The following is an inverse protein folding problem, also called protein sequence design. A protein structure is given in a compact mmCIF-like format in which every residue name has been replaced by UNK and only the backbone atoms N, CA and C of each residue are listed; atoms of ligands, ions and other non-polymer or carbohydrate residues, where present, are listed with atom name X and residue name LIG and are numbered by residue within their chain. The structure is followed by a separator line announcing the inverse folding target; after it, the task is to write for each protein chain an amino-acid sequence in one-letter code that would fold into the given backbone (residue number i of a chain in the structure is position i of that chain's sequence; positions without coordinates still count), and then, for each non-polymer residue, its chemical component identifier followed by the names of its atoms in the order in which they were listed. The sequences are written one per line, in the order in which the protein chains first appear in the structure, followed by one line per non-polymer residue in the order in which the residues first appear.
data_IF_360389907486
#
_entry.id   IF_360389907486
#
_cell.length_a   1.000
_cell.length_b   1.000
_cell.length_c   1.000
_cell.angle_alpha   90.00
_cell.angle_beta   90.00
_cell.angle_gamma   90.00
#
_symmetry.space_group_name_H-M   'P 1'
#
loop_
_entity.id
_entity.type
_entity.pdbx_description
1 polymer ?
#
# COMPACT_ATOMS: atom_id res chain seq x y z
N UNK A 1 1.71 2.40 23.18
CA UNK A 1 0.26 1.63 22.91
C UNK A 1 0.43 0.40 22.69
N UNK A 2 1.78 -0.63 23.31
CA UNK A 2 2.10 -2.19 22.86
C UNK A 2 2.22 -2.33 21.42
N UNK A 3 2.74 -1.69 20.48
CA UNK A 3 2.65 -1.77 19.31
C UNK A 3 4.43 -2.16 19.19
N UNK A 4 5.44 -1.57 19.72
CA UNK A 4 6.77 -1.43 19.64
C UNK A 4 7.93 -2.75 19.57
N UNK A 5 6.71 -3.99 19.73
CA UNK A 5 7.74 -5.00 19.13
C UNK A 5 7.67 -5.61 17.76
N UNK A 6 6.44 -4.77 17.09
CA UNK A 6 6.10 -5.43 15.71
C UNK A 6 6.97 -4.63 14.56
N UNK A 7 6.97 -5.30 13.29
CA UNK A 7 7.59 -4.61 12.29
C UNK A 7 6.87 -3.25 11.52
N UNK A 8 7.59 -2.54 10.77
CA UNK A 8 7.02 -1.44 10.75
C UNK A 8 5.65 -1.48 9.95
N UNK A 9 5.08 -2.17 9.05
CA UNK A 9 3.67 -2.56 8.13
C UNK A 9 2.93 -3.19 9.66
N UNK A 10 3.18 -3.82 10.34
CA UNK A 10 1.99 -4.37 11.23
C UNK A 10 2.11 -3.50 12.34
N UNK A 11 3.35 -2.45 12.58
CA UNK A 11 3.24 -1.56 13.34
C UNK A 11 2.20 -0.41 13.15
N UNK A 12 2.13 0.06 11.82
CA UNK A 12 0.88 0.81 10.63
C UNK A 12 -0.59 0.15 11.15
N UNK A 13 -0.44 -0.65 10.89
CA UNK A 13 -2.25 -1.18 11.26
C UNK A 13 -2.96 -1.83 12.78
N UNK A 14 -1.41 -1.91 13.67
CA UNK A 14 -2.21 -1.89 15.59
C UNK A 14 -2.50 -0.31 15.35
N UNK A 15 -1.93 0.75 14.92
CA UNK A 15 -2.21 2.04 15.32
C UNK A 15 -3.56 2.21 14.49
N UNK A 16 -4.03 1.71 13.95
CA UNK A 16 -5.04 1.95 12.88
C UNK A 16 -6.19 1.27 13.97
N UNK A 17 -5.78 0.19 14.55
CA UNK A 17 -7.05 -0.46 15.63
C UNK A 17 -6.80 0.12 16.61
N UNK A 18 -5.98 0.92 17.23
CA UNK A 18 -6.29 1.86 18.40
C UNK A 18 -7.19 3.18 18.73
N UNK A 19 -6.45 4.03 17.13
CA UNK A 19 -7.55 4.68 16.64
C UNK A 19 -8.83 4.52 16.79
N UNK A 20 -9.24 3.02 15.77
CA UNK A 20 -10.80 3.09 15.91
C UNK A 20 -11.10 2.54 17.50
N UNK A 21 -10.51 1.88 18.40
CA UNK A 21 -10.93 1.45 19.43
C UNK A 21 -10.99 3.07 20.43
N UNK A 22 -10.40 3.98 20.35
CA UNK A 22 -10.65 5.24 20.76
C UNK A 22 -11.61 5.74 20.28
N UNK A 23 -12.28 5.76 18.86
CA UNK A 23 -13.10 6.33 18.04
C UNK A 23 -14.38 5.33 18.99
N UNK A 24 -14.67 4.06 18.88
CA UNK A 24 -15.18 3.32 20.04
C UNK A 24 -15.47 3.63 21.49
N UNK A 25 -14.81 4.37 21.98
CA UNK A 25 -14.66 4.55 22.94
C UNK A 25 -15.40 5.90 23.30
N UNK A 26 -15.07 6.75 22.72
CA UNK A 26 -15.24 8.56 22.56
C UNK A 26 -17.13 7.96 22.20
N UNK A 27 -17.66 7.21 21.27
CA UNK A 27 -18.83 6.95 20.60
C UNK A 27 -19.98 6.14 21.67
N UNK A 28 -19.30 5.37 22.05
CA UNK A 28 -19.81 4.19 23.66
C UNK A 28 -20.16 5.80 24.90
N UNK A 29 -19.25 6.15 24.90
CA UNK A 29 -19.52 7.86 25.86
C UNK A 29 -20.35 8.14 25.74
N UNK A 30 -20.84 8.60 24.22
CA UNK A 30 -21.81 10.01 23.50
C UNK A 30 -23.13 8.73 24.27
N UNK A 31 -23.31 7.56 23.93
CA UNK A 31 -24.47 7.07 24.23
C UNK A 31 -24.91 6.71 25.96
N UNK A 32 -23.26 6.81 26.84
CA UNK A 32 -24.07 6.80 28.18
C UNK A 32 -24.61 8.23 28.70
N UNK A 33 -24.15 9.48 27.77
CA UNK A 33 -24.36 10.48 28.06
C UNK A 33 -26.08 10.68 27.70
N UNK A 34 -26.20 10.29 26.66
CA UNK A 34 -27.65 10.57 26.12
C UNK A 34 -28.88 8.88 26.33
N UNK A 35 -28.16 8.00 27.14
CA UNK A 35 -29.26 6.95 27.99
C UNK A 35 -29.51 7.89 29.61
N UNK A 36 -28.70 8.59 30.04
CA UNK A 36 -28.61 9.33 31.20
C UNK A 36 -29.22 10.24 31.31
N UNK A 37 -29.43 11.25 30.17
CA UNK A 37 -30.17 12.29 29.94
C UNK A 37 -31.78 12.24 29.88
N UNK A 38 -31.95 10.61 29.27
CA UNK A 38 -33.35 10.32 29.19
C UNK A 38 -34.11 9.68 30.33
N UNK A 39 -33.02 9.21 31.27
CA UNK A 39 -33.53 8.91 32.19
C UNK A 39 -32.62 7.44 33.05
N UNK A 40 -31.77 7.78 34.49
CA UNK A 40 -31.01 6.68 34.37
C UNK A 40 -31.51 5.59 34.98
N UNK A 41 -32.60 5.93 35.77
CA UNK A 41 -32.95 4.42 36.76
C UNK A 41 -34.14 3.45 35.57
N UNK A 42 -34.40 3.93 34.11
CA UNK A 42 -34.94 2.93 33.36
C UNK A 42 -33.91 2.41 31.93
N UNK A 43 -32.64 3.48 32.01
CA UNK A 43 -31.49 2.95 31.29
C UNK A 43 -30.53 2.67 31.69
N UNK A 44 -30.80 2.39 32.73
CA UNK A 44 -29.25 1.79 33.78
C UNK A 44 -28.69 0.38 33.18
N UNK A 45 -29.53 -0.32 32.65
CA UNK A 45 -28.90 -1.46 32.31
C UNK A 45 -28.02 -1.08 30.40
N UNK A 46 -28.04 -0.26 29.94
CA UNK A 46 -27.64 0.33 28.27
C UNK A 46 -26.61 1.25 28.78
N UNK A 47 -26.65 2.49 29.73
CA UNK A 47 -25.69 2.62 30.63
C UNK A 47 -24.65 1.73 31.07
N UNK A 48 -24.70 0.97 32.06
CA UNK A 48 -23.74 0.00 32.65
C UNK A 48 -22.87 -0.99 31.13
N UNK A 49 -23.62 -1.09 30.45
CA UNK A 49 -22.97 -2.04 29.00
C UNK A 49 -22.08 -1.34 28.21
N UNK A 50 -22.60 0.09 27.78
CA UNK A 50 -21.67 0.93 26.91
C UNK A 50 -20.70 1.12 28.09
N UNK A 51 -20.71 1.69 29.22
CA UNK A 51 -19.45 1.83 29.99
C UNK A 51 -18.45 0.89 29.82
N UNK A 52 -19.30 -0.34 30.19
CA UNK A 52 -18.35 -1.74 29.65
C UNK A 52 -17.76 -1.57 28.25
N UNK A 53 -18.48 -1.28 27.58
CA UNK A 53 -17.64 -1.24 26.19
C UNK A 53 -16.65 0.09 25.72
N UNK A 54 -16.78 1.08 26.62
CA UNK A 54 -15.47 2.31 26.63
C UNK A 54 -14.50 1.26 27.32
N UNK A 55 -14.50 0.68 28.18
CA UNK A 55 -13.44 0.00 29.29
C UNK A 55 -12.53 -1.11 28.18
N UNK A 56 -13.62 -2.01 27.70
CA UNK A 56 -12.54 -2.70 26.73
C UNK A 56 -12.13 -2.56 25.66
N UNK A 57 -12.93 -1.24 24.72
CA UNK A 57 -11.98 -0.76 23.94
C UNK A 57 -10.55 0.34 24.09
N UNK A 58 -10.87 0.73 25.37
CA UNK A 58 -9.51 1.22 25.89
C UNK A 58 -8.42 0.32 26.19
N UNK A 59 -8.49 -0.81 26.89
CA UNK A 59 -7.86 -2.31 27.15
C UNK A 59 -7.41 -2.78 26.09
N UNK A 60 -8.53 -3.27 24.95
CA UNK A 60 -8.28 -3.42 23.59
C UNK A 60 -6.83 -3.40 23.12
N UNK A 61 -6.29 -2.29 22.93
CA UNK A 61 -4.77 -1.97 22.74
C UNK A 61 -3.40 -3.06 23.58
N UNK A 62 -3.84 -2.89 24.46
CA UNK A 62 -3.07 -4.13 25.37
C UNK A 62 -3.16 -5.83 24.64
N UNK A 63 -4.21 -6.38 24.37
CA UNK A 63 -4.02 -7.64 23.44
C UNK A 63 -3.30 -7.72 22.86
N UNK A 64 -3.41 -6.63 21.91
CA UNK A 64 -1.54 -6.66 20.86
C UNK A 64 -0.28 -7.78 21.47
N UNK A 65 -0.61 -7.57 22.86
CA UNK A 65 0.67 -8.32 23.35
C UNK A 65 0.75 -10.22 23.05
N UNK A 66 -0.78 -10.30 22.48
CA UNK A 66 -0.82 -11.83 22.25
C UNK A 66 -0.41 -12.25 20.62
N UNK A 67 -0.97 -11.37 20.08
CA UNK A 67 -0.91 -11.24 18.56
C UNK A 67 -1.47 -10.10 17.64
N UNK A 68 -1.24 -10.40 16.89
CA UNK A 68 -1.47 -8.78 15.38
C UNK A 68 -3.10 -8.55 15.30
N UNK A 69 -4.05 -9.46 15.52
CA UNK A 69 -5.61 -9.58 15.35
C UNK A 69 -6.31 -9.61 16.53
N UNK A 70 -5.74 -9.97 17.74
CA UNK A 70 -6.48 -10.07 19.29
C UNK A 70 -7.06 -9.57 19.48
N UNK A 71 -6.83 -8.08 19.66
CA UNK A 71 -7.49 -6.81 19.61
C UNK A 71 -9.09 -6.49 18.67
N UNK A 72 -8.65 -6.53 17.76
CA UNK A 72 -9.41 -6.58 17.02
C UNK A 72 -10.82 -7.68 16.95
N UNK A 73 -10.49 -8.74 17.39
CA UNK A 73 -10.88 -9.89 17.67
C UNK A 73 -12.24 -9.74 19.01
N UNK A 74 -11.28 -9.21 20.16
CA UNK A 74 -11.98 -8.56 21.27
C UNK A 74 -12.90 -7.29 21.22
N UNK A 75 -12.93 -6.31 20.07
CA UNK A 75 -13.21 -5.35 20.14
C UNK A 75 -14.65 -6.02 19.50
N UNK A 76 -14.45 -6.54 18.09
CA UNK A 76 -15.63 -7.21 17.09
C UNK A 76 -16.63 -8.06 18.14
N UNK A 77 -15.99 -8.99 19.48
CA UNK A 77 -16.87 -9.97 19.83
C UNK A 77 -17.66 -9.11 20.84
N UNK A 78 -16.82 -7.86 21.83
CA UNK A 78 -17.54 -7.12 22.53
C UNK A 78 -18.84 -6.22 21.74
N UNK A 79 -18.20 -5.57 20.65
CA UNK A 79 -19.51 -4.97 20.05
C UNK A 79 -20.55 -5.96 19.64
N UNK A 80 -20.52 -7.01 19.41
CA UNK A 80 -21.38 -7.87 18.44
C UNK A 80 -22.22 -8.02 19.93
N UNK A 81 -21.58 -8.70 20.94
CA UNK A 81 -22.36 -8.98 22.23
C UNK A 81 -23.17 -7.58 22.60
N UNK A 82 -22.69 -6.75 22.61
CA UNK A 82 -23.07 -5.22 23.14
C UNK A 82 -24.46 -4.84 21.98
N UNK A 83 -24.44 -4.99 21.03
CA UNK A 83 -25.44 -5.13 20.21
C UNK A 83 -26.61 -5.46 20.21
N UNK A 84 -26.55 -6.88 20.83
CA UNK A 84 -27.22 -7.93 20.95
C UNK A 84 -28.06 -7.82 21.94
N UNK A 85 -27.05 -7.35 23.35
CA UNK A 85 -28.06 -6.74 24.33
C UNK A 85 -28.95 -5.78 24.09
N UNK A 86 -28.47 -4.41 23.01
CA UNK A 86 -28.63 -3.40 23.23
C UNK A 86 -30.46 -3.84 22.42
N UNK A 87 -30.27 -4.61 22.04
CA UNK A 87 -31.56 -4.79 20.56
C UNK A 87 -32.70 -5.99 21.38
N UNK A 88 -31.79 -6.70 22.15
CA UNK A 88 -32.79 -7.62 23.45
C UNK A 88 -33.39 -6.34 24.40
N UNK A 89 -33.18 -5.24 24.99
CA UNK A 89 -33.29 -4.44 25.86
C UNK A 89 -34.76 -3.40 25.17
N UNK A 90 -34.11 -2.63 23.81
CA UNK A 90 -34.86 -1.93 22.73
C UNK A 90 -36.26 -2.52 21.75
N UNK A 91 -35.87 -4.14 22.07
CA UNK A 91 -36.32 -4.28 20.22
C UNK A 91 -36.02 -3.91 18.87
N UNK A 92 -36.78 -4.32 18.34
CA UNK A 92 -35.55 -4.07 17.08
C UNK A 92 -36.39 -3.04 16.40
N UNK A 93 -36.82 -2.28 16.90
CA UNK A 93 -37.78 -1.15 16.04
C UNK A 93 -36.30 0.16 16.79
N UNK A 94 -35.01 -0.05 17.46
CA UNK A 94 -34.50 0.79 17.97
C UNK A 94 -33.69 1.53 16.45
N UNK A 95 -33.61 0.03 15.76
CA UNK A 95 -32.58 0.23 14.58
C UNK A 95 -31.02 -0.16 14.45
N UNK A 96 -30.48 -0.63 16.02
CA UNK A 96 -29.54 -1.19 16.33
C UNK A 96 -28.76 -2.24 15.52
N UNK A 97 -29.85 -2.93 15.22
CA UNK A 97 -29.28 -3.92 14.46
C UNK A 97 -28.09 -3.58 12.93
N UNK A 98 -28.90 -2.30 12.24
CA UNK A 98 -28.01 -2.29 11.60
C UNK A 98 -26.43 -1.85 11.73
N UNK A 99 -25.81 -1.92 12.65
CA UNK A 99 -24.36 -1.65 13.48
C UNK A 99 -24.16 -2.72 13.38
N UNK A 100 -24.67 -3.86 13.20
CA UNK A 100 -23.61 -5.71 12.85
C UNK A 100 -23.23 -5.18 11.29
N UNK A 101 -23.68 -4.89 10.50
CA UNK A 101 -23.04 -4.62 9.00
C UNK A 101 -21.84 -3.27 9.18
N UNK A 102 -21.90 -2.44 10.44
CA UNK A 102 -20.88 -1.39 10.27
C UNK A 102 -19.39 -2.14 11.11
N UNK A 103 -20.13 -2.68 12.40
CA UNK A 103 -18.56 -4.00 12.95
C UNK A 103 -18.05 -4.66 12.01
N UNK A 104 -18.90 -5.24 11.05
CA UNK A 104 -18.79 -6.69 10.04
C UNK A 104 -17.59 -5.63 9.16
N UNK A 105 -18.23 -4.46 8.57
CA UNK A 105 -16.96 -3.67 7.85
C UNK A 105 -15.83 -3.05 8.35
N UNK A 106 -16.14 -2.79 9.67
CA UNK A 106 -14.64 -2.22 10.46
C UNK A 106 -13.72 -3.81 10.81
N UNK A 107 -14.33 -4.75 11.05
CA UNK A 107 -13.74 -6.18 10.79
C UNK A 107 -12.52 -6.12 9.27
N UNK A 108 -13.02 -6.00 8.38
CA UNK A 108 -12.63 -6.11 7.17
C UNK A 108 -11.87 -4.74 7.01
N UNK A 109 -11.91 -3.75 7.39
CA UNK A 109 -10.61 -2.67 7.75
C UNK A 109 -9.63 -2.86 8.35
N UNK A 110 -10.10 -3.62 9.38
CA UNK A 110 -8.45 -3.48 10.59
C UNK A 110 -7.89 -4.69 10.27
N UNK A 111 -8.78 -6.12 9.72
CA UNK A 111 -7.38 -7.42 9.76
C UNK A 111 -7.14 -7.43 8.02
N UNK A 112 -8.00 -6.64 7.23
CA UNK A 112 -7.55 -6.34 5.82
C UNK A 112 -7.62 -7.97 4.91
N UNK A 113 -6.82 -8.20 3.90
CA UNK A 113 -6.71 -9.35 3.33
C UNK A 113 -5.44 -10.33 3.93
N UNK A 114 -4.92 -10.07 4.74
CA UNK A 114 -3.98 -11.10 5.54
C UNK A 114 -4.50 -11.94 6.10
N UNK A 115 -5.67 -11.54 6.58
CA UNK A 115 -6.39 -12.61 7.53
C UNK A 115 -8.53 -12.96 6.87
N UNK A 116 -8.19 -13.11 5.50
CA UNK A 116 -9.70 -13.21 5.02
C UNK A 116 -10.62 -13.89 5.22
N UNK A 117 -9.71 -15.53 6.02
CA UNK A 117 -10.67 -16.22 6.86
C UNK A 117 -11.65 -15.95 8.06
N UNK A 118 -10.51 -15.08 8.44
CA UNK A 118 -11.08 -14.67 9.77
C UNK A 118 -12.10 -13.59 9.83
N UNK A 119 -12.39 -12.51 8.80
CA UNK A 119 -13.19 -11.66 8.22
C UNK A 119 -14.30 -11.98 7.76
N UNK A 120 -14.46 -13.39 6.94
CA UNK A 120 -15.72 -14.12 6.67
C UNK A 120 -15.87 -14.57 7.36
N UNK A 121 -15.42 -15.30 8.77
CA UNK A 121 -16.16 -15.21 9.65
C UNK A 121 -16.67 -14.37 10.96
N UNK A 122 -16.44 -13.79 10.83
CA UNK A 122 -17.09 -12.18 11.40
C UNK A 122 -18.25 -11.42 10.57
N UNK A 123 -17.75 -11.54 9.51
CA UNK A 123 -19.03 -11.42 9.06
C UNK A 123 -20.60 -12.01 8.89
N UNK A 124 -19.88 -13.89 8.54
CA UNK A 124 -21.15 -14.79 8.96
C UNK A 124 -21.54 -14.67 10.49
N UNK A 125 -20.81 -14.34 11.48
CA UNK A 125 -21.22 -14.30 13.22
C UNK A 125 -22.10 -13.16 12.62
N UNK A 126 -22.05 -12.00 11.75
CA UNK A 126 -22.29 -10.71 12.47
C UNK A 126 -23.73 -10.55 11.40
N UNK A 127 -24.19 -11.08 10.53
CA UNK A 127 -25.13 -11.51 9.73
C UNK A 127 -26.03 -12.32 10.09
N UNK A 128 -25.48 -13.83 11.29
CA UNK A 128 -26.34 -14.50 12.15
C UNK A 128 -26.91 -14.01 12.96
N UNK A 129 -26.11 -12.99 14.01
CA UNK A 129 -26.88 -12.23 14.75
C UNK A 129 -27.41 -11.11 14.74
N UNK A 130 -27.67 -10.88 13.66
CA UNK A 130 -28.66 -9.41 13.06
C UNK A 130 -30.21 -10.09 12.55
N UNK A 131 -29.90 -11.73 11.81
CA UNK A 131 -31.05 -12.39 11.44
C UNK A 131 -31.84 -12.61 12.99
N UNK A 132 -30.92 -13.37 13.89
CA UNK A 132 -31.56 -13.84 14.98
C UNK A 132 -32.35 -12.25 16.11
N UNK A 133 -31.50 -11.53 15.88
CA UNK A 133 -31.90 -10.40 16.82
C UNK A 133 -33.66 -9.91 16.15
N UNK A 134 -33.15 -10.12 14.85
CA UNK A 134 -34.37 -9.34 14.33
C UNK A 134 -35.89 -10.13 14.61
N UNK A 135 -36.09 -11.70 14.25
CA UNK A 135 -37.23 -12.65 14.95
C UNK A 135 -36.86 -12.87 16.37
N UNK A 136 -35.85 -12.73 16.99
CA UNK A 136 -35.66 -13.49 18.43
C UNK A 136 -36.08 -11.92 19.65
N UNK A 137 -36.44 -10.68 18.78
CA UNK A 137 -36.90 -9.86 19.86
C UNK A 137 -37.58 -8.82 18.97
N UNK A 138 -38.80 -9.38 18.54
CA UNK A 138 -40.03 -8.21 18.36
C UNK A 138 -40.48 -7.29 19.45
N UNK A 139 -41.18 -6.47 18.37
CA UNK A 139 -41.45 -4.89 18.90
C UNK A 139 -41.68 -4.74 20.36
N UNK A 140 -42.54 -6.04 20.52
CA UNK A 140 -43.83 -6.00 21.31
C UNK A 140 -42.66 -7.06 22.72
N UNK A 141 -41.82 -7.30 22.66
CA UNK A 141 -40.82 -8.30 23.53
C UNK A 141 -39.84 -7.32 24.22
N UNK A 142 -39.99 -5.93 23.89
CA UNK A 142 -38.42 -4.90 24.08
C UNK A 142 -39.06 -5.07 26.01
N UNK A 143 -37.99 -5.18 26.30
CA UNK A 143 -37.85 -4.98 28.14
C UNK A 143 -38.32 -3.75 28.51
N UNK A 144 -37.27 -2.70 28.09
CA UNK A 144 -37.71 -1.38 28.01
C UNK A 144 -38.62 -0.68 27.25
N UNK A 145 -40.10 -0.24 27.93
CA UNK A 145 -40.86 0.40 27.41
C UNK A 145 -39.84 2.17 26.87
N UNK A 146 -38.90 2.25 25.81
CA UNK A 146 -38.18 3.20 25.40
C UNK A 146 -39.01 4.00 24.88
N UNK A 147 -39.11 5.61 25.10
CA UNK A 147 -39.21 6.61 24.96
C UNK A 147 -39.85 6.68 22.96
N UNK A 148 -40.65 7.07 22.07
CA UNK A 148 -40.79 6.98 20.90
C UNK A 148 -39.87 8.03 20.25
N UNK A 149 -39.87 9.14 20.83
CA UNK A 149 -38.52 10.06 20.12
C UNK A 149 -36.96 9.24 20.30
N UNK A 150 -36.37 9.06 21.48
CA UNK A 150 -35.76 7.88 21.39
C UNK A 150 -35.31 7.34 20.51
N UNK A 151 -36.59 5.95 20.04
CA UNK A 151 -36.78 4.94 19.51
C UNK A 151 -36.05 5.68 17.80
N UNK A 152 -36.91 6.46 17.55
CA UNK A 152 -37.23 6.73 16.29
C UNK A 152 -35.00 8.26 15.79
N UNK A 153 -35.09 8.48 16.44
CA UNK A 153 -33.34 8.86 16.64
C UNK A 153 -32.40 7.81 16.76
N UNK A 154 -32.21 6.76 17.43
CA UNK A 154 -31.36 5.66 17.34
C UNK A 154 -31.44 4.76 16.06
N UNK A 155 -32.77 4.74 15.37
CA UNK A 155 -32.78 4.31 13.94
C UNK A 155 -32.47 5.35 13.21
N UNK A 156 -32.50 6.41 13.15
CA UNK A 156 -31.86 7.43 12.23
C UNK A 156 -30.65 7.23 12.43
N UNK A 157 -30.22 7.73 13.36
CA UNK A 157 -28.74 7.57 13.60
C UNK A 157 -27.79 6.59 13.57
N UNK A 158 -28.61 5.32 14.02
CA UNK A 158 -27.44 3.99 13.15
C UNK A 158 -27.62 3.80 11.80
N UNK A 159 -29.03 4.30 11.22
CA UNK A 159 -29.40 3.91 9.73
C UNK A 159 -28.14 5.01 8.86
N UNK A 160 -28.10 6.39 9.47
CA UNK A 160 -27.22 7.29 8.80
C UNK A 160 -25.66 6.61 8.96
N UNK A 161 -25.14 6.22 10.09
CA UNK A 161 -23.75 5.84 10.50
C UNK A 161 -23.61 4.93 9.73
N UNK A 162 -24.80 4.26 9.02
CA UNK A 162 -24.00 2.73 8.87
C UNK A 162 -24.13 3.06 7.27
N UNK A 163 -24.78 3.97 6.52
CA UNK A 163 -24.08 4.09 5.12
C UNK A 163 -22.88 5.12 5.16
N UNK A 164 -22.78 6.21 6.53
CA UNK A 164 -21.38 7.06 6.18
C UNK A 164 -20.38 6.30 6.02
N UNK A 165 -20.06 5.06 7.44
CA UNK A 165 -18.89 4.56 7.78
C UNK A 165 -18.90 3.39 6.15
N UNK A 166 -19.99 2.60 5.77
CA UNK A 166 -19.81 1.93 4.67
C UNK A 166 -19.35 2.61 3.44
N UNK A 167 -19.73 4.04 2.84
CA UNK A 167 -19.12 4.77 2.16
C UNK A 167 -17.75 5.16 2.59
N UNK A 168 -17.24 5.72 3.32
CA UNK A 168 -15.99 5.91 3.92
C UNK A 168 -15.12 4.62 4.17
N UNK A 169 -15.58 3.36 4.26
CA UNK A 169 -14.16 2.30 4.40
C UNK A 169 -14.73 2.17 2.67
N UNK A 170 -15.72 1.60 1.57
CA UNK A 170 -15.72 1.67 0.45
C UNK A 170 -14.92 2.59 0.16
N UNK A 171 -15.31 3.99 0.25
CA UNK A 171 -14.28 4.88 -0.73
C UNK A 171 -12.61 4.77 -0.36
N UNK A 172 -12.41 4.35 0.94
CA UNK A 172 -10.99 4.24 1.38
C UNK A 172 -10.30 3.01 0.55
N UNK A 173 -11.06 2.18 0.56
CA UNK A 173 -10.28 1.01 -0.15
C UNK A 173 -10.53 1.35 -1.85
N UNK A 174 -11.12 1.95 -2.50
CA UNK A 174 -10.96 2.35 -3.71
C UNK A 174 -9.79 3.01 -3.98
N UNK A 175 -9.63 4.40 -3.35
CA UNK A 175 -8.49 4.85 -3.07
C UNK A 175 -7.22 4.60 -2.99
N UNK A 176 -7.16 3.60 -2.08
CA UNK A 176 -6.26 3.14 -1.14
C UNK A 176 -5.77 1.94 -2.83
N UNK A 177 -6.32 1.55 -3.76
CA UNK A 177 -6.16 0.58 -4.70
C UNK A 177 -5.99 1.58 -5.77
N UNK A 178 -6.40 2.48 -6.19
CA UNK A 178 -5.80 3.83 -6.98
C UNK A 178 -4.51 4.40 -7.20
N UNK A 179 -4.04 3.96 -5.66
CA UNK A 179 -2.63 5.02 -5.10
C UNK A 179 -1.78 3.53 -5.50
N UNK A 180 -2.25 2.35 -5.24
CA UNK A 180 -1.30 1.24 -4.86
C UNK A 180 -0.89 0.86 -6.72
N UNK A 181 -2.09 1.08 -7.80
CA UNK A 181 -1.94 1.24 -9.36
C UNK A 181 -1.20 2.48 -9.71
N UNK A 182 -1.39 3.29 -9.71
CA UNK A 182 -0.50 4.50 -9.66
C UNK A 182 0.60 4.31 -9.61
N UNK A 183 1.12 3.94 -8.35
CA UNK A 183 2.08 3.83 -7.94
C UNK A 183 3.39 2.26 -8.74
N UNK A 184 2.41 1.44 -8.98
CA UNK A 184 3.11 0.39 -9.68
C UNK A 184 3.25 0.62 -10.92
N UNK A 185 2.16 1.81 -11.55
CA UNK A 185 2.26 2.05 -13.09
C UNK A 185 3.57 3.64 -13.33
N UNK A 186 3.79 4.19 -11.81
CA UNK A 186 4.91 4.71 -12.11
C UNK A 186 6.85 3.92 -12.14
N UNK A 187 6.44 2.91 -11.44
CA UNK A 187 7.60 1.96 -11.07
C UNK A 187 7.76 1.56 -12.15
N UNK A 188 6.84 1.15 -13.00
CA UNK A 188 6.66 0.45 -14.28
C UNK A 188 7.79 1.32 -15.52
N UNK A 189 6.78 2.82 -15.56
CA UNK A 189 7.28 3.95 -16.09
C UNK A 189 8.59 4.36 -15.97
N UNK A 190 9.10 3.52 -14.43
CA UNK A 190 10.68 4.43 -14.34
C UNK A 190 11.77 3.08 -14.81
N UNK A 191 11.25 1.95 -15.35
CA UNK A 191 12.04 0.90 -15.20
C UNK A 191 12.04 0.30 -16.69
N UNK A 192 10.48 0.88 -17.59
CA UNK A 192 10.77 0.04 -18.93
C UNK A 192 10.45 1.59 -19.57
N UNK A 193 11.03 1.41 -21.12
CA UNK A 193 9.71 2.28 -21.65
C UNK A 193 9.01 2.39 -22.36
N UNK A 194 7.82 3.32 -22.31
CA UNK A 194 5.88 3.39 -22.12
C UNK A 194 5.75 2.15 -23.03
N UNK A 195 6.09 2.35 -24.45
CA UNK A 195 5.65 1.08 -25.06
C UNK A 195 5.96 -0.07 -24.75
N UNK A 196 6.50 -0.44 -23.79
CA UNK A 196 6.83 -1.83 -23.66
C UNK A 196 6.14 -1.78 -22.23
N UNK A 197 6.16 -0.96 -21.43
CA UNK A 197 5.48 -1.20 -20.23
C UNK A 197 3.72 -1.12 -20.27
N UNK A 198 3.35 -0.73 -21.57
CA UNK A 198 1.66 -1.08 -22.28
C UNK A 198 1.84 -2.57 -22.60
N UNK A 199 2.91 -2.86 -22.97
CA UNK A 199 2.40 -4.13 -23.45
C UNK A 199 2.54 -5.25 -22.46
N UNK A 200 3.62 -4.84 -21.40
CA UNK A 200 3.21 -5.81 -20.26
C UNK A 200 2.23 -5.68 -19.63
N UNK A 201 1.61 -4.59 -19.72
CA UNK A 201 0.38 -4.22 -19.07
C UNK A 201 -0.48 -5.40 -19.27
N UNK A 202 -0.78 -5.15 -20.46
CA UNK A 202 -2.06 -5.83 -21.72
C UNK A 202 -1.44 -7.64 -21.43
N UNK A 203 -0.74 -7.94 -21.82
CA UNK A 203 -0.18 -9.33 -21.67
C UNK A 203 1.23 -9.77 -20.70
N UNK A 204 1.03 -9.88 -19.69
CA UNK A 204 1.76 -10.39 -18.49
C UNK A 204 2.53 -11.43 -18.84
N UNK A 205 3.61 -11.29 -18.94
CA UNK A 205 4.25 -12.57 -19.44
C UNK A 205 5.05 -12.81 -20.76
N UNK A 206 4.20 -11.85 -21.85
CA UNK A 206 4.85 -11.68 -23.25
C UNK A 206 6.12 -11.67 -23.35
N UNK A 207 7.01 -12.38 -23.98
CA UNK A 207 8.37 -12.10 -24.48
C UNK A 207 8.50 -10.97 -25.16
N UNK A 208 8.87 -9.89 -24.73
CA UNK A 208 9.33 -8.63 -25.41
C UNK A 208 10.87 -8.83 -26.51
N UNK A 209 10.75 -9.16 -27.25
CA UNK A 209 11.83 -8.93 -28.69
C UNK A 209 11.75 -8.58 -29.72
N UNK A 210 11.59 -7.10 -29.70
CA UNK A 210 11.53 -6.10 -30.86
C UNK A 210 12.67 -6.49 -32.03
N UNK A 211 12.67 -6.62 -32.59
CA UNK A 211 13.30 -6.25 -34.06
C UNK A 211 13.65 -5.05 -34.23
N UNK A 212 15.17 -4.15 -33.81
CA UNK A 212 15.18 -2.44 -34.34
C UNK A 212 15.87 -3.16 -35.61
N UNK A 213 15.66 -2.42 -36.81
CA UNK A 213 16.71 -2.34 -38.07
C UNK A 213 17.74 -1.95 -38.18
N UNK A 214 17.57 -0.76 -37.40
CA UNK A 214 18.47 0.38 -37.56
C UNK A 214 18.67 1.03 -36.13
N UNK A 215 20.00 0.44 -35.09
CA UNK A 215 20.15 0.82 -34.38
C UNK A 215 21.25 0.97 -33.76
N UNK A 216 21.92 2.43 -33.67
CA UNK A 216 23.33 2.59 -33.25
C UNK A 216 23.88 2.71 -31.60
N UNK A 217 24.56 1.58 -31.07
CA UNK A 217 25.04 1.65 -29.59
C UNK A 217 26.30 2.70 -29.04
N UNK A 218 26.38 3.51 -28.17
CA UNK A 218 26.85 3.96 -27.68
C UNK A 218 27.88 3.30 -26.50
N UNK A 219 29.31 2.35 -26.24
CA UNK A 219 29.59 2.31 -24.91
C UNK A 219 30.30 3.57 -24.68
N UNK A 220 30.97 3.79 -23.33
CA UNK A 220 32.23 4.76 -23.21
C UNK A 220 32.63 4.16 -21.87
N UNK A 221 33.88 4.19 -21.51
CA UNK A 221 34.66 3.65 -20.39
C UNK A 221 35.28 5.00 -20.20
N UNK A 222 36.18 5.10 -18.34
CA UNK A 222 36.86 5.95 -18.10
C UNK A 222 38.23 5.71 -17.59
N UNK A 223 38.93 6.08 -18.65
CA UNK A 223 40.56 5.34 -18.27
C UNK A 223 41.12 5.98 -17.36
N UNK A 224 41.59 5.38 -16.68
CA UNK A 224 41.93 5.64 -15.35
C UNK A 224 41.34 6.30 -14.06
N UNK A 225 40.00 5.74 -13.75
CA UNK A 225 38.87 5.86 -13.17
C UNK A 225 39.29 4.72 -11.58
N UNK A 226 40.15 3.80 -12.16
CA UNK A 226 40.43 2.81 -10.55
C UNK A 226 41.44 3.19 -9.30
N UNK A 227 42.37 4.06 -10.20
CA UNK A 227 43.58 4.85 -10.16
C UNK A 227 43.29 5.94 -8.97
N UNK A 228 42.44 7.17 -9.95
CA UNK A 228 41.06 8.05 -9.52
C UNK A 228 40.61 7.88 -8.23
N UNK A 229 39.68 6.67 -8.11
CA UNK A 229 38.91 6.09 -7.09
C UNK A 229 39.68 6.06 -5.64
N UNK A 230 40.81 5.36 -6.12
CA UNK A 230 41.60 4.62 -5.43
C UNK A 230 42.46 6.19 -4.10
N UNK A 231 42.87 7.30 -4.98
CA UNK A 231 43.03 8.55 -4.80
C UNK A 231 42.12 8.94 -3.67
N UNK A 232 41.25 9.33 -4.42
CA UNK A 232 39.74 10.43 -3.68
C UNK A 232 38.76 9.84 -2.50
N UNK A 233 38.92 8.72 -3.04
CA UNK A 233 37.67 8.17 -1.99
C UNK A 233 36.56 7.75 -2.16
N UNK A 234 35.64 6.78 -1.57
CA UNK A 234 34.08 6.54 -2.36
C UNK A 234 33.37 7.41 -2.13
N UNK A 235 33.23 8.83 -1.52
CA UNK A 235 32.04 9.72 -1.01
C UNK A 235 32.43 10.66 -2.39
N UNK A 236 33.83 10.76 -2.63
CA UNK A 236 34.21 12.18 -3.60
C UNK A 236 33.94 11.51 -4.90
N UNK A 237 34.44 9.82 -5.06
CA UNK A 237 34.09 9.73 -6.26
C UNK A 237 32.82 9.23 -6.56
N UNK A 238 32.03 9.10 -5.93
CA UNK A 238 30.65 8.58 -6.35
C UNK A 238 29.89 9.94 -6.71
N UNK A 239 30.07 11.38 -6.00
CA UNK A 239 29.82 12.73 -6.03
C UNK A 239 29.93 13.12 -7.86
N UNK A 240 31.38 13.30 -8.09
CA UNK A 240 32.23 13.39 -9.78
C UNK A 240 31.72 12.28 -10.30
N UNK A 241 31.13 10.87 -9.69
CA UNK A 241 30.50 10.00 -11.05
C UNK A 241 29.12 10.17 -11.11
N UNK A 242 28.52 11.20 -10.09
CA UNK A 242 26.68 11.68 -10.57
C UNK A 242 27.10 12.71 -11.29
N UNK A 243 27.50 13.75 -11.50
CA UNK A 243 27.66 14.60 -12.25
C UNK A 243 28.16 14.43 -13.40
N UNK A 244 28.86 13.61 -13.95
CA UNK A 244 29.63 13.03 -15.21
C UNK A 244 28.25 12.26 -15.99
N UNK A 245 27.42 11.07 -14.89
CA UNK A 245 26.32 10.54 -15.63
C UNK A 245 25.30 11.65 -15.92
N UNK A 246 24.75 12.49 -14.88
CA UNK A 246 23.90 13.52 -14.89
C UNK A 246 24.06 14.33 -16.64
N UNK A 247 25.37 14.40 -16.50
CA UNK A 247 25.77 15.60 -18.19
C UNK A 247 24.87 14.60 -19.12
N UNK A 248 25.96 13.28 -19.03
CA UNK A 248 25.03 12.25 -20.15
C UNK A 248 23.66 12.57 -20.05
N UNK A 249 22.96 12.21 -19.07
CA UNK A 249 21.78 12.14 -19.22
C UNK A 249 20.61 12.98 -19.51
N UNK A 250 21.28 13.94 -19.87
CA UNK A 250 21.10 15.53 -20.31
C UNK A 250 21.04 15.79 -21.15
N UNK A 251 22.76 15.17 -22.48
CA UNK A 251 22.81 15.16 -23.70
C UNK A 251 21.52 14.14 -24.30
N UNK A 252 22.16 12.80 -23.65
CA UNK A 252 20.42 12.26 -24.36
C UNK A 252 19.70 12.23 -24.34
N UNK A 253 18.72 13.15 -23.16
CA UNK A 253 17.90 13.69 -23.78
C UNK A 253 17.48 14.58 -24.78
N UNK A 254 18.53 15.55 -24.90
CA UNK A 254 18.39 16.69 -25.97
C UNK A 254 18.31 16.02 -27.37
N UNK A 255 19.11 14.88 -27.69
CA UNK A 255 19.20 14.47 -28.81
C UNK A 255 18.32 13.39 -28.80
N UNK A 256 17.82 12.63 -28.00
CA UNK A 256 16.62 11.69 -28.08
C UNK A 256 17.44 9.87 -28.18
N UNK A 257 18.47 10.35 -27.10
CA UNK A 257 19.18 8.97 -27.09
C UNK A 257 18.93 8.26 -25.71
N UNK A 258 18.66 6.80 -26.17
CA UNK A 258 17.99 6.08 -24.72
C UNK A 258 19.11 5.76 -23.73
N UNK A 259 19.04 6.21 -22.61
CA UNK A 259 20.46 5.30 -21.51
C UNK A 259 19.92 3.97 -21.55
N UNK A 260 20.57 3.01 -21.71
CA UNK A 260 20.48 1.16 -21.29
C UNK A 260 21.44 1.10 -19.92
N UNK A 261 22.06 1.61 -19.50
CA UNK A 261 22.88 1.30 -18.47
C UNK A 261 23.72 2.36 -18.22
N UNK A 262 24.45 2.13 -16.66
CA UNK A 262 25.86 2.56 -16.49
C UNK A 262 26.76 0.74 -16.11
N UNK A 263 27.56 0.91 -16.29
CA UNK A 263 28.74 -0.87 -15.97
C UNK A 263 29.78 0.52 -15.37
N UNK A 264 29.97 0.32 -14.02
CA UNK A 264 30.89 1.49 -13.23
C UNK A 264 30.87 2.33 -13.38
N UNK A 265 32.48 2.47 -13.98
CA UNK A 265 32.31 4.00 -14.87
C UNK A 265 32.33 4.22 -16.23
N UNK A 266 31.97 3.22 -16.74
CA UNK A 266 31.39 3.33 -18.41
C UNK A 266 29.67 3.42 -18.54
N UNK A 267 29.53 4.19 -19.51
CA UNK A 267 28.31 4.70 -20.07
C UNK A 267 27.71 3.96 -21.47
N UNK A 268 26.51 3.62 -21.12
CA UNK A 268 25.42 2.66 -22.32
C UNK A 268 24.35 3.46 -23.08
N UNK A 269 24.27 3.74 -24.30
CA UNK A 269 23.11 4.41 -24.56
C UNK A 269 23.10 3.56 -26.06
N UNK A 270 21.88 3.70 -26.47
CA UNK A 270 21.54 3.40 -27.92
C UNK A 270 20.16 4.42 -28.30
N UNK A 271 20.52 4.93 -29.54
CA UNK A 271 20.16 5.78 -30.93
C UNK A 271 19.88 4.86 -31.73
N UNK A 272 18.00 4.33 -31.74
CA UNK A 272 17.01 4.17 -32.86
C UNK A 272 17.09 5.11 -34.04
N UNK A 273 17.64 4.99 -34.59
CA UNK A 273 18.13 5.96 -35.83
C UNK A 273 17.55 5.55 -37.28
N UNK A 274 17.14 5.79 -37.72
CA UNK A 274 16.94 6.19 -39.29
C UNK A 274 18.15 6.41 -40.02
N UNK A 275 18.93 7.14 -38.97
CA UNK A 275 20.52 7.92 -39.45
C UNK A 275 21.43 7.37 -38.17
N UNK A 276 21.88 6.47 -38.82
CA UNK A 276 23.43 5.88 -37.99
C UNK A 276 23.91 7.11 -37.44
N UNK A 277 24.53 8.42 -37.74
CA UNK A 277 25.49 9.70 -37.35
C UNK A 277 24.82 10.11 -35.89
N UNK A 278 23.53 10.11 -35.35
CA UNK A 278 22.81 11.07 -33.93
C UNK A 278 23.82 10.33 -32.73
N UNK A 279 24.05 9.23 -32.42
CA UNK A 279 24.83 8.43 -31.28
C UNK A 279 26.15 9.14 -31.84
N UNK A 280 26.93 9.02 -32.52
CA UNK A 280 28.22 9.75 -33.09
C UNK A 280 28.06 11.14 -32.72
N UNK A 281 27.21 12.11 -33.11
CA UNK A 281 27.11 13.23 -32.69
C UNK A 281 27.37 13.59 -31.55
N UNK A 282 26.65 12.56 -30.42
CA UNK A 282 26.12 12.90 -29.25
C UNK A 282 27.47 12.86 -28.62
N UNK A 283 28.63 11.77 -28.77
CA UNK A 283 29.64 11.26 -27.96
C UNK A 283 30.52 12.47 -28.51
N UNK A 284 30.65 13.23 -30.17
CA UNK A 284 31.34 13.77 -29.90
C UNK A 284 31.23 15.53 -29.60
N UNK A 285 29.47 15.79 -29.60
CA UNK A 285 29.47 16.51 -28.70
C UNK A 285 30.26 16.84 -27.06
N UNK A 286 29.66 15.67 -26.47
CA UNK A 286 30.05 15.54 -25.08
C UNK A 286 31.93 15.64 -25.32
N UNK A 287 32.23 15.08 -26.25
CA UNK A 287 34.18 15.50 -26.45
C UNK A 287 34.45 16.44 -26.34
N UNK A 288 33.32 17.61 -27.23
CA UNK A 288 34.15 18.95 -27.02
C UNK A 288 33.31 19.81 -26.24
N UNK A 289 32.41 19.56 -25.13
CA UNK A 289 31.79 20.27 -24.00
C UNK A 289 32.57 20.55 -22.80
N UNK A 290 33.22 21.64 -22.49
CA UNK A 290 34.11 22.00 -21.48
C UNK A 290 33.48 21.04 -20.39
N UNK A 291 34.87 20.05 -20.09
CA UNK A 291 35.03 19.28 -18.91
C UNK A 291 35.98 19.96 -17.70
N UNK A 292 35.17 19.88 -16.40
CA UNK A 292 35.48 20.36 -14.79
C UNK A 292 36.98 19.87 -14.67
N UNK A 293 37.49 20.32 -14.26
CA UNK A 293 39.02 19.79 -13.94
C UNK A 293 38.95 18.62 -13.00
N UNK A 294 39.45 17.75 -12.91
CA UNK A 294 40.65 17.02 -13.18
C UNK A 294 40.45 16.42 -14.59
N UNK A 295 39.78 16.44 -15.37
CA UNK A 295 38.98 15.43 -16.18
C UNK A 295 39.34 15.89 -17.11
N UNK A 296 40.61 16.64 -17.71
CA UNK A 296 41.17 16.93 -19.26
C UNK A 296 41.67 15.52 -20.37
N UNK A 297 42.55 15.05 -18.95
CA UNK A 297 42.65 13.58 -19.48
C UNK A 297 42.28 12.12 -20.21
N UNK A 298 40.66 12.48 -19.64
CA UNK A 298 39.75 11.29 -20.27
C UNK A 298 39.37 10.91 -21.52
N UNK A 299 40.14 9.64 -22.39
CA UNK A 299 39.13 9.63 -23.81
C UNK A 299 38.47 8.20 -23.77
N UNK A 300 37.21 8.23 -24.02
CA UNK A 300 36.72 7.15 -24.18
C UNK A 300 37.35 5.75 -25.16
N UNK A 301 37.66 4.80 -25.23
CA UNK A 301 37.89 3.88 -25.56
C UNK A 301 37.78 3.40 -27.08
N UNK A 302 35.95 3.34 -27.29
CA UNK A 302 35.83 2.99 -28.50
C UNK A 302 33.80 2.77 -28.35
N UNK A 303 34.04 3.53 -29.24
CA UNK A 303 32.08 4.15 -29.81
C UNK A 303 32.19 3.26 -30.89
N UNK A 304 31.55 2.08 -30.40
CA UNK A 304 31.27 1.31 -31.05
C UNK A 304 29.94 1.43 -31.94
N UNK A 305 29.68 2.04 -33.17
CA UNK A 305 28.76 2.58 -34.20
C UNK A 305 28.53 0.82 -34.54
N UNK A 306 27.36 0.49 -34.47
CA UNK A 306 26.58 -0.58 -34.99
C UNK A 306 25.75 0.11 -35.75
N UNK A 307 26.20 0.52 -37.20
CA UNK A 307 25.50 0.44 -38.19
C UNK A 307 24.99 -0.68 -38.73
N UNK A 308 23.61 -0.97 -39.12
CA UNK A 308 23.88 -2.41 -39.90
C UNK A 308 23.64 -2.28 -40.95
N UNK A 309 24.68 -1.72 -41.88
CA UNK A 309 25.13 -1.78 -42.93
C UNK A 309 25.57 -2.93 -43.70
N UNK A 310 25.64 -4.12 -42.20
CA UNK A 310 25.25 -5.61 -43.08
C UNK A 310 24.27 -6.53 -41.79
N UNK A 311 23.23 -6.76 -42.55
CA UNK A 311 21.92 -7.71 -42.43
C UNK A 311 21.90 -8.24 -40.89
N UNK A 312 22.11 -7.65 -39.88
CA UNK A 312 21.29 -8.33 -38.55
C UNK A 312 20.95 -7.26 -37.86
N UNK A 313 19.75 -7.53 -37.85
CA UNK A 313 18.71 -6.70 -36.62
C UNK A 313 19.32 -6.00 -34.90
N UNK A 314 19.18 -5.37 -34.41
CA UNK A 314 19.29 -5.15 -32.58
C UNK A 314 18.03 -5.68 -32.14
N UNK A 315 18.06 -6.69 -31.07
CA UNK A 315 16.81 -7.29 -30.07
C UNK A 315 17.23 -6.68 -28.96
N UNK A 316 16.29 -5.63 -28.61
CA UNK A 316 16.14 -5.40 -27.45
C UNK A 316 15.27 -6.66 -26.71
N UNK A 317 15.55 -7.52 -25.51
CA UNK A 317 15.24 -8.47 -25.03
C UNK A 317 15.06 -7.98 -23.11
N UNK A 318 13.99 -8.17 -22.75
CA UNK A 318 13.55 -7.87 -21.54
C UNK A 318 13.42 -9.35 -20.61
N UNK A 319 14.52 -9.71 -19.76
CA UNK A 319 14.70 -11.00 -19.31
C UNK A 319 14.20 -10.64 -18.01
N UNK A 320 13.26 -11.22 -17.05
CA UNK A 320 12.46 -10.87 -16.18
C UNK A 320 13.81 -12.09 -15.32
N UNK A 321 14.33 -11.59 -14.44
CA UNK A 321 15.02 -12.34 -13.26
C UNK A 321 14.38 -12.91 -11.95
N UNK A 322 13.43 -13.64 -11.66
CA UNK A 322 13.03 -13.41 -10.55
C UNK A 322 13.78 -13.13 -9.56
N UNK A 323 13.82 -12.42 -8.62
CA UNK A 323 14.84 -12.41 -7.43
C UNK A 323 14.58 -13.34 -6.56
N UNK A 324 15.42 -14.13 -5.82
CA UNK A 324 15.18 -15.48 -4.84
C UNK A 324 14.50 -14.81 -3.70
N UNK A 325 13.06 -15.39 -3.32
CA UNK A 325 12.86 -14.37 -2.07
C UNK A 325 13.36 -15.45 -1.15
N UNK A 326 14.38 -15.39 -0.36
CA UNK A 326 14.76 -16.19 0.62
C UNK A 326 13.89 -16.22 1.70
N UNK A 327 12.81 -17.29 2.01
CA UNK A 327 12.32 -17.47 2.88
C UNK A 327 13.16 -18.09 3.42
N UNK A 328 13.15 -17.98 4.80
CA UNK A 328 13.75 -19.04 6.05
C UNK A 328 12.91 -20.18 6.38
N UNK A 329 13.21 -21.29 5.34
CA UNK A 329 12.97 -22.81 5.73
C UNK A 329 13.60 -23.01 6.90
N UNK A 330 13.18 -23.02 8.29
CA UNK A 330 13.58 -23.50 9.32
C UNK A 330 13.30 -25.08 9.47
N UNK A 331 13.85 -25.91 8.78
CA UNK A 331 13.85 -27.43 8.75
C UNK A 331 15.18 -28.09 9.98
N UNK A 332 14.51 -28.45 10.56
CA UNK A 332 14.82 -30.12 11.74
C UNK A 332 16.14 -29.54 12.47
N UNK A 333 15.83 -29.60 13.38
CA UNK A 333 17.16 -30.46 14.47
C UNK A 333 16.52 -30.99 15.73
N UNK A 334 15.80 -32.11 15.89
CA UNK A 334 15.81 -33.25 17.22
C UNK A 334 16.84 -33.88 16.77
N UNK A 335 17.69 -34.23 17.68
CA UNK A 335 17.63 -35.59 18.49
C UNK A 335 16.48 -35.33 19.60
#
# INVERSE_FOLDING_TARGET
MGTAGYPRNVRRRLTIVNVMALMIAIFSAVYVGVFAAFGIENYWPLIVANLGLVVVALLAPLAHRINDVAAALVICAAEYTALFFFVRELGHNSGIQLNYIVVAAVAFAICGMAHLRLVIGAVAVGLGLHIAAWFLYPPDSARIAADPFLLHNLYVSSAATTFCIIALIVGYAFTMADRARAEADSLLASILPEPIAERLKTRPGERVADAIPNASVMFTDLVGFTELAQELGAARTVEILDRLVTKFDRLAAIHGVEKIKTIGDGYMAVAASVHPSTTMRIAWRVWRSPCPEPWRSFRPRTIWTCASASGSPVVPSWRASSVPTNSPTMSGARP
#
